data_IF_429961107930
#
_entry.id   IF_429961107930
#
_cell.length_a   1.000
_cell.length_b   1.000
_cell.length_c   1.000
_cell.angle_alpha   90.00
_cell.angle_beta   90.00
_cell.angle_gamma   90.00
#
_symmetry.space_group_name_H-M   'P 1'
#
loop_
_entity.id
_entity.type
_entity.pdbx_description
1 polymer ?
#
# COMPACT_ATOMS: atom_id res chain seq x y z
N UNK A 1 -24.72 8.96 4.83
CA UNK A 1 -23.25 8.21 4.95
C UNK A 1 -22.77 7.52 6.15
N UNK A 2 -22.02 6.61 6.05
CA UNK A 2 -21.60 5.85 7.59
C UNK A 2 -19.91 6.17 7.05
N UNK A 3 -19.46 6.97 7.94
CA UNK A 3 -17.83 6.95 7.92
C UNK A 3 -17.46 5.98 8.94
N UNK A 4 -16.82 4.96 8.16
CA UNK A 4 -16.26 4.24 9.08
C UNK A 4 -14.86 4.42 9.70
N UNK A 5 -15.20 3.79 10.80
CA UNK A 5 -14.04 4.21 11.93
C UNK A 5 -12.73 3.79 11.48
N UNK A 6 -11.58 4.99 12.02
CA UNK A 6 -9.76 3.81 11.36
C UNK A 6 -10.23 2.90 11.89
N UNK A 7 -9.76 1.84 11.32
CA UNK A 7 -8.95 0.98 11.54
C UNK A 7 -7.85 0.93 12.82
N UNK A 8 -8.33 0.07 14.26
CA UNK A 8 -7.38 0.00 15.45
C UNK A 8 -6.28 -1.04 14.67
N UNK A 9 -6.03 -1.18 13.25
CA UNK A 9 -4.95 -1.98 13.24
C UNK A 9 -4.88 -1.75 12.11
N UNK A 10 -3.97 -0.51 11.54
CA UNK A 10 -3.62 0.35 10.12
C UNK A 10 -3.32 0.93 10.49
N UNK A 11 -2.79 1.38 9.07
CA UNK A 11 -1.49 2.60 9.03
C UNK A 11 -1.93 3.45 7.47
N UNK A 12 -1.45 4.87 7.64
CA UNK A 12 -1.71 5.51 6.56
C UNK A 12 -0.70 6.05 6.20
N UNK A 13 0.11 5.97 4.56
CA UNK A 13 1.41 6.20 4.32
C UNK A 13 1.08 7.69 3.63
N UNK A 14 1.58 8.45 3.71
CA UNK A 14 1.88 9.88 2.65
C UNK A 14 2.12 9.23 1.00
N UNK A 15 1.95 9.74 0.20
CA UNK A 15 2.28 9.51 -1.16
C UNK A 15 3.17 10.67 -1.50
N UNK A 16 4.14 10.70 -1.99
CA UNK A 16 5.04 11.57 -2.55
C UNK A 16 4.84 12.36 -3.57
N UNK A 17 4.18 11.34 -4.81
CA UNK A 17 4.10 11.70 -6.00
C UNK A 17 3.26 13.01 -6.12
N UNK A 18 2.11 12.80 -5.51
CA UNK A 18 1.27 14.26 -5.42
C UNK A 18 0.67 15.02 -3.57
N UNK A 19 0.33 16.01 -3.68
CA UNK A 19 0.20 16.20 -2.33
C UNK A 19 -1.14 15.79 -1.89
N UNK A 20 -1.94 15.59 -0.77
CA UNK A 20 -3.21 15.02 -0.39
C UNK A 20 -3.07 13.75 -0.28
N UNK A 21 -2.06 12.83 -1.45
CA UNK A 21 -2.12 11.67 -1.63
C UNK A 21 -1.96 11.06 -0.46
N UNK A 22 -2.68 9.95 -0.03
CA UNK A 22 -2.34 8.57 0.75
C UNK A 22 -2.70 7.47 0.43
N UNK A 23 -1.83 6.40 1.19
CA UNK A 23 -2.33 5.02 0.82
C UNK A 23 -2.67 4.47 1.76
N UNK A 24 -4.11 4.27 2.78
CA UNK A 24 -4.27 3.41 3.52
C UNK A 24 -4.79 2.30 3.90
N UNK A 25 -4.12 1.71 5.00
CA UNK A 25 -4.19 -0.17 5.38
C UNK A 25 -5.03 -0.24 6.39
N UNK A 26 -6.01 -1.24 6.12
CA UNK A 26 -7.15 -1.76 7.27
C UNK A 26 -6.90 -2.60 7.25
N UNK A 27 -6.95 -3.34 8.13
CA UNK A 27 -7.22 -5.15 8.64
C UNK A 27 -8.78 -4.98 9.55
N UNK A 28 -9.45 -5.79 8.70
CA UNK A 28 -10.97 -6.31 9.06
C UNK A 28 -10.47 -7.52 9.61
N UNK A 29 -10.33 -8.02 11.00
CA UNK A 29 -10.52 -9.44 11.71
C UNK A 29 -11.70 -10.00 11.83
N UNK A 30 -13.12 -9.39 11.74
CA UNK A 30 -14.21 -10.06 11.85
C UNK A 30 -14.50 -10.82 10.29
N UNK A 31 -13.99 -10.27 9.21
CA UNK A 31 -13.95 -10.22 7.90
C UNK A 31 -12.62 -10.65 7.09
N UNK A 32 -12.12 -11.11 8.19
CA UNK A 32 -10.54 -11.83 7.53
C UNK A 32 -10.25 -11.29 6.10
N UNK A 33 -9.72 -9.73 6.22
CA UNK A 33 -9.40 -9.35 5.21
C UNK A 33 -8.68 -8.16 5.45
N UNK A 34 -7.32 -7.94 4.72
CA UNK A 34 -6.96 -6.77 4.55
C UNK A 34 -6.92 -5.53 3.38
N UNK A 35 -7.25 -4.24 3.53
CA UNK A 35 -7.60 -3.17 2.99
C UNK A 35 -7.07 -2.28 2.41
N UNK A 36 -6.49 -2.05 0.89
CA UNK A 36 -5.67 -1.43 0.41
C UNK A 36 -6.04 -0.19 -0.41
N UNK A 37 -6.45 0.82 0.19
CA UNK A 37 -6.89 2.01 -0.78
C UNK A 37 -6.48 3.61 -0.46
N UNK A 38 -6.44 3.53 -2.28
CA UNK A 38 -5.62 5.32 -2.36
C UNK A 38 -6.67 6.59 -2.34
N UNK A 39 -6.25 7.44 -1.66
CA UNK A 39 -7.11 8.90 -1.12
C UNK A 39 -6.42 9.92 -1.43
N UNK A 40 -7.15 10.88 -2.21
CA UNK A 40 -6.94 11.70 -2.71
C UNK A 40 -7.83 13.17 -2.04
N UNK A 41 -7.04 13.83 -1.12
CA UNK A 41 -7.36 14.88 -0.30
C UNK A 41 -9.02 14.56 0.22
N UNK A 42 -8.88 13.37 0.70
CA UNK A 42 -10.21 12.88 1.45
C UNK A 42 -11.04 12.01 0.88
N UNK A 43 -10.86 11.85 -0.59
CA UNK A 43 -12.11 10.89 -1.72
C UNK A 43 -10.87 9.76 -1.60
N UNK A 44 -11.85 8.65 -1.93
CA UNK A 44 -11.10 7.59 -2.22
C UNK A 44 -10.93 6.93 -3.76
N UNK A 45 -10.20 6.70 -4.18
CA UNK A 45 -9.56 6.93 -5.54
C UNK A 45 -10.31 5.51 -6.18
N UNK A 46 -9.64 4.62 -5.07
CA UNK A 46 -8.86 3.15 -5.79
C UNK A 46 -9.33 2.07 -4.20
N UNK A 47 -9.40 0.96 -4.27
CA UNK A 47 -9.35 -0.03 -3.18
C UNK A 47 -8.97 -1.15 -3.30
N UNK A 48 -8.37 -1.76 -3.07
CA UNK A 48 -8.64 -3.65 -3.24
C UNK A 48 -8.38 -4.10 -1.86
N UNK A 49 -9.20 -5.25 -2.03
CA UNK A 49 -9.47 -6.22 -1.24
C UNK A 49 -8.13 -7.60 -1.11
N UNK A 50 -7.47 -7.87 -0.15
CA UNK A 50 -6.74 -9.19 -0.10
C UNK A 50 -6.99 -10.08 1.18
N UNK A 51 -7.06 -11.03 1.09
CA UNK A 51 -7.36 -12.42 1.96
C UNK A 51 -5.61 -12.25 2.49
N UNK A 52 -5.90 -12.42 3.62
CA UNK A 52 -4.20 -12.42 4.84
C UNK A 52 -3.22 -13.19 4.42
N UNK A 53 -3.55 -14.20 3.27
CA UNK A 53 -2.30 -15.31 2.87
C UNK A 53 -2.21 -14.73 1.96
N UNK A 54 -2.74 -13.55 0.91
CA UNK A 54 -1.67 -13.26 0.19
C UNK A 54 -1.21 -11.68 0.28
N UNK A 55 -0.93 -11.03 1.54
CA UNK A 55 -0.68 -10.18 1.81
C UNK A 55 0.76 -10.31 2.08
N UNK A 56 1.20 -11.64 2.50
CA UNK A 56 2.84 -12.22 2.50
C UNK A 56 3.75 -12.26 1.09
N UNK A 57 2.39 -12.63 0.24
CA UNK A 57 3.02 -12.39 -1.19
C UNK A 57 3.16 -11.15 -1.72
N UNK A 58 2.37 -10.20 -1.32
CA UNK A 58 2.35 -8.92 -1.41
C UNK A 58 3.85 -8.47 -1.37
N UNK A 59 4.36 -8.18 0.29
CA UNK A 59 4.57 -7.87 1.13
C UNK A 59 6.16 -8.19 0.23
N UNK A 60 6.38 -9.61 0.18
CA UNK A 60 7.58 -10.38 -0.96
C UNK A 60 7.77 -9.46 -2.23
N UNK A 61 7.01 -9.17 -3.22
CA UNK A 61 6.72 -8.83 -3.95
C UNK A 61 7.29 -6.93 -4.05
N UNK A 62 7.01 -6.31 -3.27
CA UNK A 62 7.46 -5.15 -2.94
C UNK A 62 8.69 -5.16 -2.36
N UNK A 63 9.54 -6.02 -1.64
CA UNK A 63 11.16 -6.33 -1.52
C UNK A 63 11.53 -6.53 -2.02
N UNK A 64 11.10 -7.53 -3.29
CA UNK A 64 11.99 -8.05 -4.86
C UNK A 64 11.99 -6.73 -5.84
N UNK A 65 11.28 -6.03 -6.05
CA UNK A 65 11.08 -4.91 -7.06
C UNK A 65 11.92 -3.74 -6.20
N UNK A 66 12.01 -3.75 -4.94
CA UNK A 66 13.50 -2.66 -4.66
C UNK A 66 14.51 -3.54 -4.58
N UNK A 67 14.75 -4.56 -4.80
CA UNK A 67 16.04 -5.06 -5.19
C UNK A 67 16.66 -5.05 -6.26
N UNK A 68 15.63 -5.21 -7.49
CA UNK A 68 15.36 -5.30 -8.76
C UNK A 68 16.32 -3.79 -8.72
N UNK A 69 15.44 -2.83 -8.22
CA UNK A 69 15.94 -1.59 -9.52
C UNK A 69 17.04 -1.01 -8.79
N UNK A 70 17.76 -1.28 -7.25
CA UNK A 70 18.84 -1.34 -6.97
C UNK A 70 20.42 -2.05 -7.57
N UNK A 71 19.97 -2.97 -8.09
CA UNK A 71 20.23 -4.12 -9.25
C UNK A 71 20.56 -2.99 -10.48
N UNK A 72 19.33 -2.79 -10.77
CA UNK A 72 19.67 -1.98 -12.29
C UNK A 72 20.62 -1.20 -12.15
N UNK A 73 20.39 0.07 -11.38
CA UNK A 73 20.70 1.28 -11.06
C UNK A 73 22.57 1.25 -10.92
N UNK A 74 22.84 0.04 -10.25
CA UNK A 74 24.30 -0.38 -10.03
C UNK A 74 25.23 -0.61 -11.23
N UNK A 75 24.19 -1.30 -12.53
CA UNK A 75 24.69 -1.52 -13.94
C UNK A 75 24.69 -0.51 -14.87
N UNK A 76 24.59 0.85 -14.47
CA UNK A 76 25.01 1.71 -15.39
C UNK A 76 26.60 2.08 -15.26
N UNK A 77 26.86 1.83 -16.80
CA UNK A 77 28.40 2.46 -16.55
C UNK A 77 29.12 3.50 -16.21
N UNK A 78 30.10 3.43 -15.92
CA UNK A 78 30.98 5.31 -15.27
C UNK A 78 31.72 5.16 -16.74
N UNK A 79 31.20 5.64 -17.68
CA UNK A 79 31.74 5.63 -19.37
C UNK A 79 31.43 6.51 -20.08
#
# INVERSE_FOLDING_TARGET
>A
MTVSPLPRHGASLTGRDRSGRTLRIAQHRESSRVVLSVWQDGTCLATVRLAPEDVSALVAELARTLQADATASQIRPTG
#
